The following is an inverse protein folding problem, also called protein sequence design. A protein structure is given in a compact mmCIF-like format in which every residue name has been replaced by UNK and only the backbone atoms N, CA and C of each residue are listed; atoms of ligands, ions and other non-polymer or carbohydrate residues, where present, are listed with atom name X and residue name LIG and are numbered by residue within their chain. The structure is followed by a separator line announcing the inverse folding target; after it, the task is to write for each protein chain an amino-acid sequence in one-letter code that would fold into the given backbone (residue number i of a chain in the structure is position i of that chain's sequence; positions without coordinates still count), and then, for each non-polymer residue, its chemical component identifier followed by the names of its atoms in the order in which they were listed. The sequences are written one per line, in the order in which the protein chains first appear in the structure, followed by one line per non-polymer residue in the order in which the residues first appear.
data_IF_227418143728
#
_entry.id   IF_227418143728
#
_cell.length_a   1.000
_cell.length_b   1.000
_cell.length_c   1.000
_cell.angle_alpha   90.00
_cell.angle_beta   90.00
_cell.angle_gamma   90.00
#
_symmetry.space_group_name_H-M   'P 1'
#
loop_
_entity.id
_entity.type
_entity.pdbx_description
1 polymer ?
#
# COMPACT_ATOMS: atom_id res chain seq x y z
N UNK A 1 -8.98 31.05 3.65
CA UNK A 1 -8.64 29.61 3.52
C UNK A 1 -8.46 28.67 4.84
N UNK A 2 -9.72 27.69 4.95
CA UNK A 2 -10.02 26.81 6.12
C UNK A 2 -8.16 25.71 5.86
N UNK A 3 -7.40 25.92 6.36
CA UNK A 3 -6.54 25.01 6.69
C UNK A 3 -7.06 23.86 7.25
N UNK A 4 -7.65 22.49 6.53
CA UNK A 4 -8.07 21.29 7.44
C UNK A 4 -6.59 20.76 8.20
N UNK A 5 -6.86 20.43 9.76
CA UNK A 5 -5.43 20.47 10.22
C UNK A 5 -5.30 18.96 9.78
N UNK A 6 -4.08 19.00 9.50
CA UNK A 6 -3.37 17.44 8.99
C UNK A 6 -3.53 16.93 9.70
N UNK A 7 -4.05 15.23 9.53
CA UNK A 7 -4.00 14.71 11.05
C UNK A 7 -2.87 14.41 11.53
N UNK A 8 -2.29 14.37 12.76
CA UNK A 8 -1.13 13.71 13.33
C UNK A 8 -0.95 12.64 12.95
N UNK A 9 0.82 11.96 12.61
CA UNK A 9 1.06 10.74 12.27
C UNK A 9 0.61 9.81 12.98
N UNK A 10 0.50 10.02 14.44
CA UNK A 10 0.01 8.69 15.39
C UNK A 10 -1.21 8.98 15.34
N UNK A 11 -2.37 9.74 14.91
CA UNK A 11 -3.46 9.69 14.90
C UNK A 11 -3.60 8.76 13.16
N UNK A 12 -3.01 8.96 12.24
CA UNK A 12 -3.19 8.20 11.23
C UNK A 12 -2.17 6.28 11.36
N UNK A 13 -1.36 6.77 11.93
CA UNK A 13 -1.15 5.07 12.78
C UNK A 13 -2.58 4.20 13.62
N UNK A 14 -2.81 4.76 14.08
CA UNK A 14 -4.21 4.26 14.67
C UNK A 14 -5.31 4.44 13.65
N UNK A 15 -5.65 4.94 12.42
CA UNK A 15 -6.28 4.71 11.99
C UNK A 15 -5.92 3.61 10.68
N UNK A 16 -4.31 3.74 10.68
CA UNK A 16 -4.25 2.52 9.93
C UNK A 16 -4.06 1.03 10.81
N UNK A 17 -3.62 0.81 12.07
CA UNK A 17 -4.06 -0.19 12.45
C UNK A 17 -5.66 -1.02 12.69
N UNK A 18 -6.16 0.20 12.68
CA UNK A 18 -7.76 -0.11 12.93
C UNK A 18 -8.15 -0.70 11.84
N UNK A 19 -7.70 -0.58 10.35
CA UNK A 19 -8.43 -0.67 9.36
C UNK A 19 -7.53 -2.30 8.64
N UNK A 20 -6.68 -1.99 9.25
CA UNK A 20 -5.99 -3.67 8.95
C UNK A 20 -6.58 -4.78 10.03
N UNK A 21 -6.85 -4.33 11.28
CA UNK A 21 -7.59 -5.51 12.26
C UNK A 21 -9.01 -5.49 11.30
N UNK A 22 -9.51 -4.45 10.53
CA UNK A 22 -10.71 -4.94 9.79
C UNK A 22 -10.72 -5.79 8.64
N UNK A 23 -9.60 -5.53 7.80
CA UNK A 23 -9.12 -6.16 6.55
C UNK A 23 -9.11 -7.96 7.75
N UNK A 24 -7.87 -7.98 8.50
CA UNK A 24 -7.91 -9.20 8.21
C UNK A 24 -8.74 -10.12 9.19
N UNK A 25 -9.94 -9.51 9.86
CA UNK A 25 -11.09 -10.08 9.86
C UNK A 25 -12.15 -10.35 8.91
N UNK A 26 -11.88 -9.25 7.90
CA UNK A 26 -13.04 -9.71 6.38
C UNK A 26 -11.92 -10.95 5.54
N UNK A 27 -11.18 -10.70 5.33
CA UNK A 27 -10.38 -11.89 4.82
C UNK A 27 -10.63 -13.31 5.58
N UNK A 28 -10.52 -13.10 6.51
CA UNK A 28 -11.07 -14.44 7.48
C UNK A 28 -12.21 -14.55 7.53
N UNK A 29 -13.57 -14.04 7.47
CA UNK A 29 -15.00 -14.02 6.87
C UNK A 29 -15.34 -14.52 5.49
N UNK A 30 -14.33 -13.98 4.65
CA UNK A 30 -14.25 -14.23 3.15
C UNK A 30 -14.21 -15.83 2.69
N UNK A 31 -12.73 -16.51 3.70
CA UNK A 31 -12.47 -17.92 3.63
C UNK A 31 -13.26 -18.61 4.36
N UNK A 32 -14.33 -18.13 5.11
CA UNK A 32 -15.07 -18.96 5.39
C UNK A 32 -16.44 -19.48 4.95
N UNK A 33 -16.71 -18.51 3.99
CA UNK A 33 -18.22 -18.24 3.10
C UNK A 33 -18.27 -18.58 1.42
N UNK A 34 -19.13 -18.94 1.05
CA UNK A 34 -19.59 -19.32 -0.41
C UNK A 34 -20.95 -18.79 -0.98
N UNK A 35 -20.65 -18.49 -1.93
CA UNK A 35 -21.98 -17.92 -2.72
C UNK A 35 -21.96 -16.53 -3.20
N UNK A 36 -23.23 -15.90 -3.09
CA UNK A 36 -23.35 -14.52 -3.31
C UNK A 36 -23.36 -14.00 -1.97
N UNK A 37 -23.21 -14.11 -0.86
CA UNK A 37 -22.38 -13.27 0.07
C UNK A 37 -21.07 -13.15 -0.26
N UNK A 38 -20.32 -13.52 -1.03
CA UNK A 38 -18.81 -13.64 -1.15
C UNK A 38 -18.78 -12.25 -1.90
N UNK A 39 -19.73 -12.10 -3.26
CA UNK A 39 -19.77 -10.33 -3.87
C UNK A 39 -19.36 -9.18 -3.27
N UNK A 40 -20.32 -9.41 -1.91
CA UNK A 40 -20.95 -8.10 -1.30
C UNK A 40 -19.20 -8.07 -0.30
N UNK A 41 -18.89 -9.06 0.18
CA UNK A 41 -17.73 -9.10 1.14
C UNK A 41 -16.43 -8.52 0.20
N UNK A 42 -16.16 -8.98 -0.81
CA UNK A 42 -15.32 -8.78 -1.92
C UNK A 42 -15.34 -7.20 -2.06
N UNK A 43 -16.26 -6.43 -2.21
CA UNK A 43 -16.38 -5.48 -2.38
C UNK A 43 -16.22 -4.64 -1.21
N UNK A 44 -16.76 -5.36 -0.22
CA UNK A 44 -16.45 -4.40 1.27
C UNK A 44 -14.98 -4.34 1.35
N UNK A 45 -14.49 -5.37 0.79
CA UNK A 45 -12.51 -5.41 0.83
C UNK A 45 -12.12 -4.67 -0.26
N UNK A 46 -12.52 -4.47 -1.00
CA UNK A 46 -12.18 -3.45 -2.31
C UNK A 46 -12.12 -2.00 -1.61
N UNK A 47 -13.27 -1.61 -0.74
CA UNK A 47 -13.56 -0.15 -0.47
C UNK A 47 -12.52 -0.48 0.78
N UNK A 48 -12.38 -1.40 1.81
CA UNK A 48 -11.75 -1.26 2.30
C UNK A 48 -9.43 -0.93 2.36
N UNK A 49 -9.54 -1.39 1.12
CA UNK A 49 -8.36 -1.48 0.55
C UNK A 49 -7.92 0.10 0.28
N UNK A 50 -9.20 0.64 -0.54
CA UNK A 50 -8.61 2.09 -0.93
C UNK A 50 -8.83 2.61 0.56
N UNK A 51 -9.10 2.70 1.46
CA UNK A 51 -8.91 3.91 3.08
C UNK A 51 -7.49 3.36 2.88
N UNK A 52 -7.28 1.80 3.41
CA UNK A 52 -5.68 1.73 3.49
C UNK A 52 -4.60 2.40 2.57
N UNK A 53 -5.24 2.46 1.65
CA UNK A 53 -4.18 2.79 0.83
C UNK A 53 -4.56 4.56 0.78
N UNK A 54 -5.72 5.15 1.19
CA UNK A 54 -5.43 7.02 1.47
C UNK A 54 -4.40 6.64 2.72
N UNK A 55 -4.79 6.33 3.69
CA UNK A 55 -4.01 6.59 5.11
C UNK A 55 -2.21 6.11 4.48
N UNK A 56 -2.22 5.31 4.00
CA UNK A 56 -0.70 4.82 3.56
C UNK A 56 -0.27 6.08 3.01
N UNK A 57 -0.65 6.68 1.94
CA UNK A 57 -0.17 8.19 1.44
C UNK A 57 -0.33 9.22 2.24
N UNK A 58 -1.28 9.42 3.15
CA UNK A 58 -1.25 10.28 4.54
C UNK A 58 -0.09 9.90 5.35
N UNK A 59 0.11 9.29 5.69
CA UNK A 59 1.43 8.63 6.57
C UNK A 59 2.98 8.86 5.79
N UNK A 60 2.77 8.67 4.58
CA UNK A 60 4.01 8.92 3.73
C UNK A 60 4.09 10.45 3.15
N UNK A 61 3.32 11.02 3.33
CA UNK A 61 3.36 12.95 3.05
C UNK A 61 3.57 13.26 4.44
N UNK A 62 3.20 13.12 5.67
CA UNK A 62 3.71 13.00 6.97
C UNK A 62 4.71 14.39 6.86
N UNK A 63 5.06 15.18 7.50
CA UNK A 63 5.92 15.83 8.19
C UNK A 63 6.86 14.98 9.47
N UNK A 64 8.01 14.24 9.49
CA UNK A 64 8.52 13.37 10.48
C UNK A 64 8.32 12.24 10.12
N UNK A 65 8.06 11.68 8.93
CA UNK A 65 7.92 9.71 8.70
C UNK A 65 9.56 9.59 8.07
N UNK A 66 9.37 8.87 9.19
CA UNK A 66 10.44 7.68 9.47
C UNK A 66 11.13 6.60 8.39
N UNK A 67 12.14 6.23 8.43
CA UNK A 67 12.56 4.98 7.34
C UNK A 67 11.47 3.91 7.93
N UNK A 68 11.81 3.73 9.28
CA UNK A 68 10.90 2.21 10.24
C UNK A 68 9.38 2.93 9.42
N UNK A 69 8.80 3.69 9.01
CA UNK A 69 7.26 4.06 9.00
C UNK A 69 7.27 3.45 7.61
N UNK A 70 8.57 4.03 6.91
CA UNK A 70 8.18 3.15 5.25
C UNK A 70 7.98 1.87 5.39
N UNK A 71 9.31 1.34 6.09
CA UNK A 71 9.20 -0.07 6.06
C UNK A 71 7.26 -0.96 6.46
N UNK A 72 6.96 -0.60 7.72
CA UNK A 72 6.22 -0.65 8.02
C UNK A 72 4.74 -0.38 7.07
N UNK A 73 4.93 0.10 6.39
CA UNK A 73 3.91 0.73 5.07
C UNK A 73 3.86 -0.44 4.06
N UNK A 74 5.47 -0.33 4.01
CA UNK A 74 5.59 -1.44 3.11
C UNK A 74 5.68 -3.28 2.90
N UNK A 75 5.04 -3.47 4.16
CA UNK A 75 4.92 -4.78 4.55
C UNK A 75 2.97 -4.71 4.36
N UNK A 76 2.46 -3.80 5.00
CA UNK A 76 1.11 -3.38 4.35
C UNK A 76 1.12 -4.07 2.64
N UNK A 77 1.68 -2.57 1.97
CA UNK A 77 1.22 -2.48 0.49
C UNK A 77 1.48 -3.97 0.08
N UNK A 78 2.29 -4.44 0.34
CA UNK A 78 2.74 -5.63 -0.31
C UNK A 78 1.79 -6.85 0.16
N UNK A 79 1.38 -7.02 1.26
CA UNK A 79 0.12 -8.07 1.98
C UNK A 79 -0.87 -7.22 1.20
N UNK A 80 -1.60 -6.56 0.74
CA UNK A 80 -2.57 -5.64 0.44
C UNK A 80 -2.76 -6.28 -1.14
N UNK A 81 -1.46 -5.55 -1.87
CA UNK A 81 -1.84 -5.93 -3.55
C UNK A 81 -1.88 -7.02 -3.77
N UNK A 82 -0.54 -8.22 -2.86
CA UNK A 82 -0.37 -9.59 -3.24
C UNK A 82 -2.03 -10.54 -3.24
N UNK A 83 -2.56 -9.52 -2.38
CA UNK A 83 -4.17 -10.28 -1.77
C UNK A 83 -4.91 -9.90 -2.91
N UNK A 84 -5.02 -8.65 -3.68
CA UNK A 84 -5.80 -8.24 -4.55
C UNK A 84 -5.01 -9.19 -6.26
N UNK A 85 -3.76 -9.37 -6.12
CA UNK A 85 -3.10 -9.77 -7.56
C UNK A 85 -3.65 -11.01 -7.68
N UNK A 86 -3.78 -12.06 -6.84
CA UNK A 86 -3.75 -13.36 -6.51
C UNK A 86 -5.54 -13.75 -7.61
N UNK A 87 -6.29 -12.78 -8.04
CA UNK A 87 -7.52 -12.62 -9.35
C UNK A 87 -7.26 -12.03 -10.73
N UNK A 88 -6.50 -10.54 -10.57
CA UNK A 88 -6.35 -9.94 -11.47
C UNK A 88 -5.24 -9.33 -11.85
N UNK A 89 -3.59 -10.19 -11.34
CA UNK A 89 -2.05 -8.53 -11.83
C UNK A 89 -1.51 -9.70 -12.76
N UNK A 90 -1.01 -8.65 -13.86
CA UNK A 90 -0.31 -8.78 -14.55
C UNK A 90 1.29 -8.36 -14.21
N UNK A 91 1.74 -8.37 -13.27
CA UNK A 91 3.35 -8.04 -12.43
C UNK A 91 3.73 -7.14 -13.14
N UNK A 92 3.10 -6.35 -12.96
CA UNK A 92 3.82 -4.35 -13.27
C UNK A 92 3.58 -3.86 -12.21
N UNK A 93 4.08 -2.41 -12.46
CA UNK A 93 3.94 -1.70 -11.37
C UNK A 93 2.46 -0.63 -11.62
N UNK A 94 1.78 -0.48 -12.25
CA UNK A 94 0.06 -0.66 -12.70
C UNK A 94 -0.37 -1.64 -11.80
N UNK A 95 -0.37 -2.62 -11.46
CA UNK A 95 -0.59 -3.93 -10.39
C UNK A 95 -0.06 -3.50 -8.80
N UNK A 96 0.76 -2.73 -8.72
CA UNK A 96 0.98 -2.50 -6.99
C UNK A 96 1.55 -1.14 -6.97
N UNK A 97 0.52 -0.05 -7.13
CA UNK A 97 0.66 1.39 -7.23
C UNK A 97 0.90 1.46 -5.55
N UNK A 98 0.70 0.70 -4.41
CA UNK A 98 1.10 1.27 -3.30
C UNK A 98 2.52 1.25 -2.90
N UNK A 99 3.12 -0.30 -2.94
CA UNK A 99 4.59 -0.76 -2.70
C UNK A 99 5.18 0.32 -4.16
N UNK A 100 4.94 0.49 -4.91
CA UNK A 100 5.63 1.21 -6.67
C UNK A 100 5.85 2.70 -5.32
N UNK A 101 4.66 3.49 -4.69
CA UNK A 101 4.66 4.82 -4.16
C UNK A 101 5.48 4.89 -2.94
N UNK A 102 5.65 3.58 -2.33
CA UNK A 102 6.64 3.45 -1.15
C UNK A 102 8.36 3.26 -1.27
N UNK A 103 8.30 2.53 -2.39
CA UNK A 103 9.69 2.20 -2.96
C UNK A 103 10.35 3.89 -3.01
N UNK A 104 9.94 4.38 -3.75
CA UNK A 104 9.90 6.23 -4.13
C UNK A 104 9.88 6.91 -3.10
N UNK A 105 9.15 6.85 -2.07
CA UNK A 105 9.51 7.58 -0.71
C UNK A 105 10.94 7.04 -0.21
N UNK A 106 11.36 5.84 -0.08
CA UNK A 106 12.06 5.61 0.34
C UNK A 106 13.42 5.88 -0.30
N UNK A 107 13.66 6.36 -1.57
CA UNK A 107 14.52 6.31 -2.29
C UNK A 107 14.85 7.89 -2.14
N UNK A 108 13.77 8.82 -1.80
CA UNK A 108 13.66 10.27 -1.51
C UNK A 108 14.45 10.05 0.05
N UNK A 109 14.38 9.61 0.74
CA UNK A 109 14.67 9.79 2.47
C UNK A 109 16.01 9.17 1.99
N UNK A 110 16.06 7.87 1.58
CA UNK A 110 18.08 7.49 2.08
C UNK A 110 18.59 7.84 0.79
N UNK A 111 19.49 8.71 0.64
CA UNK A 111 20.29 8.48 -0.41
C UNK A 111 21.13 7.58 -0.68
N UNK A 112 21.42 7.06 -1.59
CA UNK A 112 22.26 6.16 -2.43
C UNK A 112 21.76 4.58 -2.31
N UNK A 113 20.51 4.49 -1.53
CA UNK A 113 19.43 3.36 -1.81
C UNK A 113 19.09 2.58 -2.91
N UNK A 114 19.42 2.09 -3.30
CA UNK A 114 19.31 1.08 -4.42
C UNK A 114 18.47 0.01 -4.31
N UNK A 115 17.21 -0.80 -4.73
CA UNK A 115 16.46 -1.79 -4.81
C UNK A 115 16.84 -2.57 -5.64
N UNK A 116 18.10 -3.42 -5.69
CA UNK A 116 18.41 -4.50 -6.43
C UNK A 116 17.61 -5.31 -6.94
N UNK A 117 17.00 -5.92 -6.07
CA UNK A 117 15.91 -7.27 -6.38
C UNK A 117 14.55 -6.48 -7.36
N UNK A 118 14.41 -5.34 -6.87
CA UNK A 118 13.34 -4.29 -7.85
C UNK A 118 13.79 -4.49 -8.73
N UNK A 119 15.03 -3.40 -9.16
CA UNK A 119 15.93 -3.81 -10.43
C UNK A 119 15.93 -4.81 -11.23
N UNK A 120 16.21 -5.88 -10.46
CA UNK A 120 16.00 -7.20 -11.40
C UNK A 120 14.52 -7.89 -11.98
N UNK A 121 13.72 -8.00 -10.75
CA UNK A 121 11.83 -7.96 -11.33
C UNK A 121 11.70 -7.27 -12.35
N UNK A 122 11.79 -5.77 -12.21
CA UNK A 122 11.67 -5.33 -13.57
C UNK A 122 12.40 -5.69 -14.93
N UNK A 123 12.22 -6.36 -15.30
CA UNK A 123 13.17 -7.09 -16.54
C UNK A 123 13.22 -6.47 -17.83
N UNK A 124 12.46 -5.68 -17.90
CA UNK A 124 12.25 -4.26 -19.58
C UNK A 124 13.28 -3.28 -19.03
N UNK A 125 13.81 -2.99 -20.08
CA UNK A 125 15.21 -1.60 -20.11
C UNK A 125 14.05 -0.58 -19.80
N UNK A 126 14.62 0.57 -18.92
CA UNK A 126 13.61 1.77 -18.34
C UNK A 126 12.52 1.48 -17.43
N UNK A 127 12.05 0.70 -17.48
CA UNK A 127 10.90 0.32 -16.28
C UNK A 127 11.85 0.94 -14.83
N UNK A 128 12.78 0.77 -14.19
CA UNK A 128 13.24 0.82 -12.99
C UNK A 128 13.31 2.36 -13.37
N UNK A 129 13.64 3.18 -13.99
CA UNK A 129 13.35 4.57 -14.47
C UNK A 129 12.48 4.98 -14.51
N UNK A 130 11.19 4.38 -15.09
CA UNK A 130 10.15 4.46 -15.26
C UNK A 130 9.86 4.87 -13.61
N UNK A 131 9.54 3.97 -13.18
CA UNK A 131 9.20 3.71 -11.62
C UNK A 131 9.69 4.95 -10.79
N UNK A 132 11.00 4.97 -11.03
CA UNK A 132 11.60 6.26 -9.91
C UNK A 132 11.62 7.68 -10.80
N UNK A 133 10.86 8.01 -11.49
CA UNK A 133 10.96 9.27 -12.22
C UNK A 133 9.54 9.72 -12.35
N UNK A 134 8.43 8.82 -11.74
CA UNK A 134 6.91 9.20 -12.23
C UNK A 134 6.72 9.53 -10.11
#
# INVERSE_FOLDING_TARGET
MTETPHPSISALHKQWVKLENEQHELAMAIERLGGADLTVMRERQARLLLKIGGVVAAIQDAPGTTVEDFIALLDVALEHELDLACDIAFYGPTDYPMTARLLRAVVRTVPGFEFNSLRRWLSLPGQYEQLMCE
#
